data_IF_160736347409
#
_entry.id   IF_160736347409
#
_cell.length_a   1.000
_cell.length_b   1.000
_cell.length_c   1.000
_cell.angle_alpha   90.00
_cell.angle_beta   90.00
_cell.angle_gamma   90.00
#
_symmetry.space_group_name_H-M   'P 1'
#
loop_
_entity.id
_entity.type
_entity.pdbx_description
1 polymer ?
#
# COMPACT_ATOMS: atom_id res chain seq x y z
N UNK A 1 23.32 4.90 2.22
CA UNK A 1 22.09 4.13 3.25
C UNK A 1 20.93 3.26 2.58
N UNK A 2 20.40 4.28 1.73
CA UNK A 2 19.03 3.59 1.04
C UNK A 2 19.11 2.11 0.49
N UNK A 3 20.33 2.06 0.16
CA UNK A 3 21.19 0.95 -1.02
C UNK A 3 21.61 -0.03 -0.15
N UNK A 4 22.01 0.50 1.26
CA UNK A 4 22.51 -0.88 1.91
C UNK A 4 21.02 -1.21 2.35
N UNK A 5 20.02 -0.44 2.73
CA UNK A 5 18.64 -0.86 3.08
C UNK A 5 18.19 -1.84 2.65
N UNK A 6 18.08 -1.84 1.43
CA UNK A 6 17.21 -2.58 0.44
C UNK A 6 18.17 -4.07 -0.18
N UNK A 7 19.16 -3.77 -0.09
CA UNK A 7 20.07 -5.05 0.02
C UNK A 7 20.17 -6.10 1.01
N UNK A 8 19.88 -5.27 2.11
CA UNK A 8 19.95 -6.23 3.46
C UNK A 8 18.17 -6.48 3.64
N UNK A 9 17.33 -5.91 3.12
CA UNK A 9 16.23 -6.75 2.87
C UNK A 9 15.92 -8.12 1.87
N UNK A 10 16.59 -7.78 0.89
CA UNK A 10 16.62 -8.82 0.01
C UNK A 10 17.40 -10.06 1.04
N UNK A 11 18.77 -9.47 1.51
CA UNK A 11 19.11 -10.97 1.80
C UNK A 11 18.27 -11.61 2.80
N UNK A 12 17.34 -10.77 3.67
CA UNK A 12 16.89 -11.13 4.87
C UNK A 12 15.32 -12.12 4.13
N UNK A 13 15.20 -11.54 2.70
CA UNK A 13 13.85 -12.18 2.09
C UNK A 13 14.02 -13.77 1.32
N UNK A 14 15.42 -13.52 1.11
CA UNK A 14 15.45 -15.31 0.37
C UNK A 14 16.00 -15.85 1.68
N UNK A 15 16.64 -15.37 2.82
CA UNK A 15 16.87 -16.11 4.37
C UNK A 15 15.71 -17.20 4.85
N UNK A 16 14.75 -16.26 4.78
CA UNK A 16 13.12 -17.05 4.82
C UNK A 16 12.85 -18.17 3.61
N UNK A 17 12.77 -17.49 2.56
CA UNK A 17 12.54 -18.33 1.75
C UNK A 17 13.34 -19.41 1.57
N UNK A 18 14.46 -19.52 1.79
CA UNK A 18 15.19 -21.05 1.85
C UNK A 18 14.99 -21.34 3.40
N UNK A 19 14.20 -20.45 4.42
CA UNK A 19 14.13 -21.36 5.80
C UNK A 19 12.76 -21.69 5.81
N UNK A 20 11.47 -21.83 5.23
CA UNK A 20 10.26 -21.89 4.55
C UNK A 20 9.69 -22.27 3.43
N UNK A 21 10.43 -23.86 2.75
CA UNK A 21 9.56 -23.93 1.59
C UNK A 21 8.57 -23.98 1.30
N UNK A 22 7.83 -23.99 0.22
CA UNK A 22 6.34 -23.50 0.34
C UNK A 22 5.63 -22.70 0.76
N UNK A 23 5.88 -21.16 1.85
CA UNK A 23 6.07 -19.98 1.99
C UNK A 23 5.63 -19.30 0.91
N UNK A 24 5.05 -18.16 0.73
CA UNK A 24 5.23 -17.38 -0.21
C UNK A 24 5.88 -15.65 0.63
N UNK A 25 6.68 -15.36 0.26
CA UNK A 25 7.26 -14.27 1.14
C UNK A 25 6.73 -12.84 0.68
N UNK A 26 6.13 -12.48 1.25
CA UNK A 26 5.88 -10.85 1.09
C UNK A 26 6.30 -10.04 1.97
N UNK A 27 7.29 -8.93 0.67
CA UNK A 27 7.45 -8.06 1.08
C UNK A 27 7.14 -6.55 1.27
N UNK A 28 6.55 -6.52 2.50
CA UNK A 28 5.12 -5.19 2.91
C UNK A 28 6.28 -3.98 3.17
N UNK A 29 6.97 -2.89 2.35
CA UNK A 29 7.49 -1.57 2.96
C UNK A 29 6.74 -0.66 3.54
N UNK A 30 6.93 0.27 4.73
CA UNK A 30 6.12 1.26 5.25
C UNK A 30 7.00 2.19 5.63
N UNK A 31 6.85 3.13 4.96
CA UNK A 31 7.87 4.34 5.02
C UNK A 31 7.21 5.79 5.60
N UNK A 32 6.37 5.91 6.39
CA UNK A 32 5.66 6.94 6.85
C UNK A 32 5.93 8.85 6.78
N UNK A 33 7.88 8.45 6.56
CA UNK A 33 7.91 9.74 6.77
C UNK A 33 9.18 9.89 5.62
N UNK A 34 9.01 9.12 4.70
CA UNK A 34 9.63 8.81 3.18
C UNK A 34 9.66 10.57 2.68
N UNK A 35 8.43 11.12 2.54
CA UNK A 35 8.36 12.37 2.02
C UNK A 35 9.06 13.65 2.70
N UNK A 36 9.04 13.69 4.27
CA UNK A 36 9.95 14.24 4.76
C UNK A 36 11.15 13.38 4.86
N UNK A 37 12.00 12.95 4.38
CA UNK A 37 13.35 12.58 4.60
C UNK A 37 13.93 12.59 2.62
N UNK A 38 12.97 12.24 1.41
CA UNK A 38 13.10 12.89 0.45
C UNK A 38 13.57 14.58 0.03
N UNK A 39 12.37 15.82 1.15
CA UNK A 39 12.27 16.63 0.88
C UNK A 39 13.90 17.24 2.04
N UNK A 40 14.25 17.07 2.98
CA UNK A 40 14.93 16.97 3.74
C UNK A 40 14.37 18.06 4.84
N UNK A 41 13.16 17.61 5.43
CA UNK A 41 12.42 18.22 6.02
C UNK A 41 12.44 17.93 7.60
N UNK A 42 13.01 16.31 7.62
CA UNK A 42 13.51 15.87 9.10
C UNK A 42 14.27 16.45 9.94
N UNK A 43 13.73 16.58 10.93
CA UNK A 43 14.66 17.24 12.29
C UNK A 43 15.47 16.06 12.82
N UNK A 44 16.86 17.21 13.13
CA UNK A 44 17.91 16.21 13.67
C UNK A 44 17.29 16.27 14.85
N UNK A 45 17.79 14.78 15.74
CA UNK A 45 17.43 14.40 17.47
C UNK A 45 17.44 15.46 18.29
N UNK A 46 18.09 16.79 18.16
CA UNK A 46 18.20 17.81 19.02
C UNK A 46 17.30 19.01 18.29
N UNK A 47 16.75 18.63 17.63
CA UNK A 47 15.29 19.71 16.84
C UNK A 47 16.00 20.90 16.35
N UNK A 48 16.65 21.01 16.56
CA UNK A 48 17.85 22.23 15.99
C UNK A 48 17.83 22.16 14.58
N UNK A 49 17.87 21.76 13.82
CA UNK A 49 18.47 21.90 12.18
C UNK A 49 17.65 21.08 11.90
N UNK A 50 16.96 20.98 10.44
CA UNK A 50 16.42 19.89 9.42
C UNK A 50 17.82 19.17 8.95
N UNK A 51 17.86 17.61 8.39
CA UNK A 51 18.90 16.74 8.00
C UNK A 51 18.59 17.18 6.45
N UNK A 52 19.59 17.08 5.66
CA UNK A 52 19.57 17.17 4.34
C UNK A 52 18.74 16.03 4.04
N UNK A 53 18.44 16.84 2.94
CA UNK A 53 17.28 15.94 1.65
C UNK A 53 18.34 14.49 1.30
N UNK A 54 17.70 13.81 1.23
CA UNK A 54 18.82 12.48 1.02
C UNK A 54 18.85 12.24 -0.78
N UNK A 55 19.46 11.37 -1.23
CA UNK A 55 20.31 11.80 -2.80
C UNK A 55 18.82 10.62 -3.82
N UNK A 56 18.00 11.54 -4.60
CA UNK A 56 17.11 11.17 -5.06
C UNK A 56 17.57 10.21 -5.83
N UNK A 57 18.37 9.62 -6.70
CA UNK A 57 19.07 8.98 -7.76
C UNK A 57 19.20 7.35 -6.38
N UNK A 58 19.47 7.56 -5.58
CA UNK A 58 19.80 6.28 -4.58
C UNK A 58 18.47 6.05 -3.90
N UNK A 59 17.29 6.64 -3.81
CA UNK A 59 16.27 6.42 -3.43
C UNK A 59 15.33 5.99 -4.26
N UNK A 60 15.44 6.67 -5.34
CA UNK A 60 14.83 5.46 -6.27
C UNK A 60 15.47 4.28 -6.83
N UNK A 61 16.87 4.03 -6.69
CA UNK A 61 17.88 2.91 -6.72
C UNK A 61 17.31 2.06 -6.13
N UNK A 62 17.19 2.29 -4.32
CA UNK A 62 16.57 1.66 -3.21
C UNK A 62 15.33 0.85 -3.69
N UNK A 63 14.34 1.95 -3.98
CA UNK A 63 12.74 1.53 -4.33
C UNK A 63 12.98 0.12 -5.45
N UNK A 64 13.29 0.80 -6.89
CA UNK A 64 13.36 -0.06 -8.05
C UNK A 64 14.16 -1.64 -7.17
N UNK A 65 15.09 -1.65 -6.27
CA UNK A 65 16.28 -3.03 -5.92
C UNK A 65 14.98 -3.58 -4.71
N UNK A 66 13.96 -3.15 -4.28
CA UNK A 66 12.88 -3.75 -3.30
C UNK A 66 11.78 -3.98 -4.18
N UNK A 67 11.37 -3.17 -5.34
CA UNK A 67 10.30 -3.96 -6.24
C UNK A 67 10.49 -5.14 -6.95
N UNK A 68 11.82 -5.57 -7.28
CA UNK A 68 12.06 -6.69 -8.11
C UNK A 68 12.48 -8.44 -6.86
N UNK A 69 12.05 -7.77 -5.52
CA UNK A 69 11.61 -8.84 -4.30
C UNK A 69 9.98 -9.37 -4.81
N UNK A 70 9.96 -10.53 -5.24
CA UNK A 70 8.37 -10.83 -5.11
C UNK A 70 7.67 -11.74 -4.90
N UNK A 71 6.91 -11.86 -3.87
CA UNK A 71 5.97 -10.28 -3.95
C UNK A 71 6.29 -9.22 -3.11
N UNK A 72 5.95 -7.72 -3.63
CA UNK A 72 6.69 -6.93 -2.79
C UNK A 72 5.48 -5.84 -3.16
N UNK A 73 5.17 -5.20 -1.72
CA UNK A 73 4.18 -3.94 -1.99
C UNK A 73 4.38 -2.96 -1.45
N UNK A 74 4.58 -2.17 -2.05
CA UNK A 74 5.22 -0.42 -2.27
C UNK A 74 4.29 0.31 -1.70
N UNK A 75 4.49 1.81 -0.84
CA UNK A 75 3.67 2.64 -0.89
C UNK A 75 3.49 3.44 -2.64
N UNK A 76 2.16 3.84 -2.40
CA UNK A 76 1.71 4.64 -3.99
C UNK A 76 3.15 5.65 -4.11
N UNK A 77 3.21 6.55 -3.10
CA UNK A 77 4.58 7.09 -3.23
C UNK A 77 6.06 6.77 -3.23
N UNK A 78 6.35 5.74 -3.24
CA UNK A 78 7.85 4.89 -3.06
C UNK A 78 8.85 5.69 -4.05
N UNK A 79 9.17 6.57 -4.10
CA UNK A 79 10.27 7.29 -4.77
C UNK A 79 9.75 9.07 -4.84
N UNK A 80 10.77 8.76 -4.81
CA UNK A 80 11.11 10.97 -5.64
C UNK A 80 10.47 10.97 -6.35
N UNK A 81 9.74 10.36 -7.67
CA UNK A 81 9.12 11.12 -8.68
C UNK A 81 7.47 10.56 -7.99
N UNK A 82 6.53 10.69 -8.76
CA UNK A 82 5.00 10.88 -8.60
C UNK A 82 4.59 9.71 -9.62
N UNK A 83 6.18 8.51 -10.12
CA UNK A 83 5.90 7.66 -11.04
C UNK A 83 5.85 6.35 -10.16
N UNK A 84 4.60 5.19 -10.62
CA UNK A 84 5.02 3.63 -9.30
C UNK A 84 6.03 2.80 -10.35
N UNK A 85 6.75 2.59 -9.13
CA UNK A 85 7.79 1.34 -9.79
C UNK A 85 7.86 0.55 -10.18
N UNK A 86 7.83 0.01 -11.75
CA UNK A 86 7.18 -0.24 -12.39
C UNK A 86 7.24 -1.73 -11.90
N UNK A 87 8.27 -2.33 -11.09
CA UNK A 87 8.10 -4.02 -10.56
C UNK A 87 7.61 -4.12 -9.16
N UNK A 88 7.04 -3.11 -8.89
CA UNK A 88 6.14 -3.37 -7.95
C UNK A 88 5.01 -4.36 -8.09
N UNK A 89 4.81 -5.49 -6.87
CA UNK A 89 3.72 -6.71 -7.55
C UNK A 89 2.53 -5.75 -6.77
N UNK A 90 2.74 -4.62 -5.67
CA UNK A 90 1.36 -4.09 -5.61
C UNK A 90 1.50 -2.89 -5.29
N UNK A 91 0.69 -1.38 -5.41
CA UNK A 91 0.52 -0.47 -4.71
C UNK A 91 -0.06 -0.32 -3.37
N UNK A 92 0.09 0.13 -2.23
CA UNK A 92 -0.50 0.22 -1.21
C UNK A 92 -0.77 1.53 -0.72
N UNK A 93 -1.89 1.87 -0.21
CA UNK A 93 -2.08 3.26 0.69
C UNK A 93 -3.25 2.16 1.19
N UNK A 94 -3.51 3.46 2.65
CA UNK A 94 -4.17 3.50 3.44
C UNK A 94 -5.85 3.82 3.34
N UNK A 95 -6.91 2.99 3.40
CA UNK A 95 -8.36 3.24 3.47
C UNK A 95 -8.78 4.63 3.71
N UNK A 96 -8.22 5.97 4.51
CA UNK A 96 -8.14 7.04 4.33
C UNK A 96 -7.91 7.48 3.12
N UNK A 97 -7.86 6.74 2.30
CA UNK A 97 -7.90 7.03 0.79
C UNK A 97 -6.51 8.15 0.64
N UNK A 98 -5.66 7.66 -0.82
CA UNK A 98 -4.90 9.08 -1.19
C UNK A 98 -5.30 10.36 -1.42
N UNK A 99 -4.32 11.08 -1.58
CA UNK A 99 -4.67 12.78 -1.69
C UNK A 99 -5.77 12.97 -3.28
N UNK A 100 -6.48 13.65 -3.77
CA UNK A 100 -7.12 13.74 -4.66
C UNK A 100 -6.18 13.70 -6.22
N UNK A 101 -5.25 13.90 -6.07
CA UNK A 101 -4.30 13.93 -7.62
C UNK A 101 -3.61 12.59 -7.49
N UNK A 102 -3.09 11.58 -6.62
CA UNK A 102 -2.77 10.78 -6.62
C UNK A 102 -3.78 9.52 -7.12
N UNK A 103 -5.26 10.13 -6.66
CA UNK A 103 -5.98 8.54 -8.16
C UNK A 103 -5.88 8.26 -9.25
N UNK A 104 -5.53 9.70 -9.97
CA UNK A 104 -5.08 9.45 -11.58
C UNK A 104 -3.99 8.62 -11.88
N UNK A 105 -3.10 8.46 -10.71
CA UNK A 105 -1.88 7.24 -10.72
C UNK A 105 -2.39 6.35 -10.45
N UNK A 106 -3.24 5.89 -9.71
CA UNK A 106 -3.84 4.81 -9.39
C UNK A 106 -4.40 4.20 -10.78
N UNK A 107 -5.34 5.17 -11.25
CA UNK A 107 -5.89 4.39 -12.74
C UNK A 107 -4.80 4.21 -13.54
N UNK A 108 -4.02 4.69 -13.95
CA UNK A 108 -2.81 4.37 -14.52
C UNK A 108 -2.54 3.03 -14.38
N UNK A 109 -2.14 2.70 -13.04
CA UNK A 109 -1.26 1.11 -12.57
C UNK A 109 -2.36 0.85 -12.95
N UNK A 110 -3.45 0.42 -12.55
CA UNK A 110 -5.01 -0.37 -12.19
C UNK A 110 -5.24 -0.90 -14.01
N UNK A 111 -4.95 -0.25 -14.78
CA UNK A 111 -5.40 0.36 -16.43
C UNK A 111 -4.17 -0.72 -17.18
N UNK A 112 -3.28 -0.40 -16.34
CA UNK A 112 -1.92 -1.08 -16.82
C UNK A 112 -1.84 -2.79 -16.50
N UNK A 113 -2.96 -3.15 -15.79
CA UNK A 113 -3.09 -4.54 -15.11
C UNK A 113 -2.55 -4.69 -13.55
N UNK A 114 -1.91 -3.51 -13.21
CA UNK A 114 -0.90 -3.64 -11.49
C UNK A 114 -2.19 -3.80 -10.11
N UNK A 115 -1.99 -4.45 -8.82
CA UNK A 115 -2.62 -4.76 -8.35
C UNK A 115 -2.81 -3.47 -7.00
N UNK A 116 -3.48 -3.33 -6.22
CA UNK A 116 -4.04 -2.49 -4.99
C UNK A 116 -4.31 -2.55 -3.53
N UNK A 117 -3.19 -2.89 -2.83
CA UNK A 117 -3.55 -3.11 -1.41
C UNK A 117 -3.95 -1.90 -0.71
N UNK A 118 -5.31 -2.14 -0.51
CA UNK A 118 -6.05 -1.29 0.73
C UNK A 118 -5.74 -1.81 2.10
N UNK A 119 -4.99 -0.78 2.98
CA UNK A 119 -4.88 -0.72 4.23
C UNK A 119 -5.99 -0.39 5.08
N UNK A 120 -6.78 -1.18 5.80
CA UNK A 120 -7.63 -0.83 6.41
C UNK A 120 -7.39 -0.33 7.80
N UNK A 121 -7.95 1.38 8.34
CA UNK A 121 -7.75 1.76 9.67
C UNK A 121 -8.22 1.14 10.67
N UNK A 122 -8.66 1.13 11.87
CA UNK A 122 -9.20 0.76 13.17
C UNK A 122 -10.05 1.74 13.20
N UNK A 123 -11.02 1.82 12.07
CA UNK A 123 -12.26 3.04 12.58
C UNK A 123 -13.21 2.30 13.10
N UNK A 124 -13.86 1.80 13.97
CA UNK A 124 -14.82 1.33 14.46
C UNK A 124 -16.27 1.86 14.41
N UNK A 125 -16.49 3.33 13.69
CA UNK A 125 -17.65 4.07 13.75
C UNK A 125 -18.56 3.80 12.29
N UNK A 126 -17.57 3.43 11.47
CA UNK A 126 -17.77 3.24 9.93
C UNK A 126 -18.58 1.79 9.77
N UNK A 127 -19.49 1.98 9.05
CA UNK A 127 -20.31 0.38 8.52
C UNK A 127 -19.18 -0.11 7.20
N UNK A 128 -19.52 -1.22 7.34
CA UNK A 128 -18.50 -2.01 6.17
C UNK A 128 -19.11 -0.79 5.06
N UNK A 129 -20.07 -0.91 4.40
CA UNK A 129 -20.72 -0.43 3.06
C UNK A 129 -20.09 1.02 2.69
N UNK A 130 -20.26 1.61 4.15
CA UNK A 130 -19.70 3.31 3.80
C UNK A 130 -18.02 2.97 3.40
N UNK A 131 -17.12 1.80 3.97
CA UNK A 131 -16.24 1.38 4.15
C UNK A 131 -15.40 1.12 2.55
N UNK A 132 -16.36 0.15 2.17
CA UNK A 132 -16.29 -0.32 0.85
C UNK A 132 -16.91 0.97 -0.31
N UNK A 133 -17.88 1.67 0.24
CA UNK A 133 -17.84 2.90 -1.00
C UNK A 133 -16.66 3.51 -0.52
N UNK A 134 -16.13 4.09 -0.19
CA UNK A 134 -14.86 5.17 -0.02
C UNK A 134 -13.76 4.53 -0.85
N UNK A 135 -13.53 3.01 -0.95
CA UNK A 135 -12.87 2.35 -1.67
C UNK A 135 -13.26 2.35 -3.58
N UNK A 136 -14.58 2.38 -3.52
CA UNK A 136 -14.96 1.81 -4.69
C UNK A 136 -15.37 3.09 -5.51
N UNK A 137 -15.59 4.23 -5.06
CA UNK A 137 -16.44 5.58 -5.37
C UNK A 137 -15.30 6.06 -6.17
N UNK A 138 -14.32 6.24 -5.83
CA UNK A 138 -13.05 6.44 -6.81
C UNK A 138 -12.70 6.06 -8.22
N UNK A 139 -13.06 4.67 -8.06
CA UNK A 139 -13.20 3.72 -9.59
C UNK A 139 -14.30 4.06 -10.24
N UNK A 140 -15.09 4.60 -9.72
CA UNK A 140 -16.29 5.07 -10.39
C UNK A 140 -16.21 6.50 -10.96
N UNK A 141 -15.65 7.52 -10.53
CA UNK A 141 -15.06 9.36 -10.32
C UNK A 141 -13.75 8.93 -11.96
N UNK A 142 -13.32 8.01 -11.92
CA UNK A 142 -12.07 8.22 -12.80
C UNK A 142 -12.56 7.18 -14.09
N UNK A 143 -13.96 6.39 -14.12
CA UNK A 143 -14.13 6.16 -15.33
C UNK A 143 -13.60 4.35 -15.03
N UNK A 144 -12.84 4.19 -14.22
CA UNK A 144 -12.34 2.88 -13.86
C UNK A 144 -13.39 1.79 -14.09
N UNK A 145 -13.66 0.60 -14.74
CA UNK A 145 -14.73 -0.30 -15.14
C UNK A 145 -14.62 -0.82 -13.24
N UNK A 146 -15.90 -1.25 -12.98
CA UNK A 146 -16.06 -2.61 -11.29
C UNK A 146 -15.67 -3.62 -11.66
N UNK A 147 -15.22 -4.31 -12.78
CA UNK A 147 -14.56 -5.37 -13.12
C UNK A 147 -13.25 -5.29 -11.90
N UNK A 148 -12.65 -4.12 -12.63
CA UNK A 148 -10.95 -3.48 -11.53
C UNK A 148 -10.86 -3.49 -10.28
N UNK A 149 -12.17 -3.75 -9.61
CA UNK A 149 -12.18 -3.71 -8.22
C UNK A 149 -11.46 -5.17 -7.72
N UNK A 150 -11.73 -6.15 -8.94
CA UNK A 150 -11.13 -7.55 -8.27
C UNK A 150 -9.54 -7.18 -7.96
N UNK A 151 -8.70 -6.03 -8.76
CA UNK A 151 -7.21 -6.08 -8.70
C UNK A 151 -7.00 -5.64 -7.65
N UNK A 152 -8.23 -5.24 -6.24
CA UNK A 152 -7.82 -4.54 -5.26
C UNK A 152 -8.11 -5.73 -3.80
N UNK A 153 -7.06 -5.44 -3.28
CA UNK A 153 -7.01 -6.86 -1.97
C UNK A 153 -6.85 -5.59 -0.90
N UNK A 154 -7.56 -6.08 0.30
CA UNK A 154 -8.04 -5.87 1.48
C UNK A 154 -7.25 -6.06 2.51
N UNK A 155 -6.37 -5.49 3.60
CA UNK A 155 -5.70 -6.12 4.17
C UNK A 155 -6.07 -5.34 5.78
N UNK A 156 -6.19 -5.65 6.88
CA UNK A 156 -5.78 -4.97 7.57
C UNK A 156 -4.54 -4.23 8.20
N UNK A 157 -4.57 -2.95 8.64
CA UNK A 157 -3.29 -2.49 9.36
C UNK A 157 -2.68 -3.40 9.94
N UNK A 158 -1.33 -2.60 10.51
CA UNK A 158 -0.43 -2.96 11.27
C UNK A 158 -0.93 -2.61 12.62
N UNK A 159 -1.11 -3.43 13.41
CA UNK A 159 -1.72 -2.94 14.76
C UNK A 159 -0.77 -3.66 15.97
N UNK A 160 0.32 -3.55 16.08
CA UNK A 160 1.55 -3.15 16.84
C UNK A 160 1.18 -4.26 18.40
N UNK A 161 -0.18 -3.96 18.62
CA UNK A 161 -0.46 -4.46 20.31
C UNK A 161 -1.44 -5.65 20.58
N UNK A 162 -1.94 -5.92 18.85
CA UNK A 162 -3.23 -7.10 19.19
C UNK A 162 -3.04 -7.94 19.72
N UNK A 163 -3.59 -8.71 20.59
CA UNK A 163 -3.62 -10.04 21.36
C UNK A 163 -4.65 -10.75 19.99
N UNK A 164 -4.87 -11.98 20.41
CA UNK A 164 -5.24 -12.78 19.29
C UNK A 164 -6.70 -12.69 18.91
N UNK A 165 -7.45 -12.21 20.03
CA UNK A 165 -9.06 -11.44 19.57
C UNK A 165 -9.13 -10.18 18.83
N UNK A 166 -8.03 -9.06 18.96
CA UNK A 166 -7.70 -8.56 18.05
C UNK A 166 -7.79 -8.47 16.90
N UNK A 167 -6.71 -9.52 16.86
CA UNK A 167 -6.34 -9.64 15.18
C UNK A 167 -7.49 -10.24 14.27
N UNK A 168 -8.52 -11.12 15.39
CA UNK A 168 -9.61 -12.17 14.16
C UNK A 168 -10.79 -11.07 14.32
N UNK A 169 -10.53 -9.65 14.99
CA UNK A 169 -11.69 -8.60 14.67
C UNK A 169 -10.89 -8.09 13.52
N UNK A 170 -9.57 -7.59 13.05
CA UNK A 170 -9.43 -6.68 11.96
C UNK A 170 -9.12 -7.93 10.78
N UNK A 171 -8.72 -9.05 10.83
CA UNK A 171 -9.10 -9.86 9.90
C UNK A 171 -10.18 -10.24 9.14
N UNK A 172 -11.47 -10.38 10.03
CA UNK A 172 -12.83 -10.41 9.89
C UNK A 172 -13.55 -8.85 8.91
N UNK A 173 -13.18 -7.86 9.71
CA UNK A 173 -13.22 -6.04 9.21
C UNK A 173 -12.36 -6.18 7.84
N UNK A 174 -11.96 -7.44 7.38
CA UNK A 174 -10.61 -6.80 6.06
C UNK A 174 -11.52 -7.52 5.34
N UNK A 175 -11.54 -9.36 5.64
CA UNK A 175 -12.95 -9.76 4.75
C UNK A 175 -14.08 -9.46 4.59
N UNK A 176 -14.67 -8.66 5.50
CA UNK A 176 -16.04 -8.10 5.45
C UNK A 176 -15.88 -6.74 4.05
N UNK A 177 -15.33 -6.04 4.13
CA UNK A 177 -14.83 -4.98 3.25
C UNK A 177 -14.85 -5.44 2.00
N UNK A 178 -13.98 -6.53 1.55
CA UNK A 178 -13.55 -7.76 0.57
C UNK A 178 -14.76 -8.11 -0.38
N UNK A 179 -15.70 -8.70 0.70
CA UNK A 179 -17.11 -9.18 0.42
C UNK A 179 -17.83 -8.33 -0.04
N UNK A 180 -17.73 -6.99 0.29
CA UNK A 180 -18.87 -6.23 0.06
C UNK A 180 -18.24 -5.60 -1.03
N UNK A 181 -16.86 -5.52 -1.55
CA UNK A 181 -16.14 -4.98 -2.65
C UNK A 181 -16.97 -5.40 -3.68
N UNK A 182 -16.48 -7.07 -3.44
CA UNK A 182 -17.04 -8.29 -4.32
C UNK A 182 -18.70 -8.20 -4.58
N UNK A 183 -19.34 -6.98 -3.57
CA UNK A 183 -20.82 -7.52 -4.06
C UNK A 183 -20.64 -5.81 -5.42
N UNK A 184 -20.14 -5.13 -4.92
CA UNK A 184 -20.32 -3.35 -5.43
C UNK A 184 -19.75 -4.11 -7.15
N UNK A 185 -18.28 -5.28 -7.30
CA UNK A 185 -18.14 -5.29 -8.45
C UNK A 185 -19.17 -6.41 -9.27
N UNK A 186 -20.03 -6.72 -8.53
CA UNK A 186 -20.96 -7.81 -9.28
C UNK A 186 -22.59 -6.79 -10.12
N UNK A 187 -22.98 -6.02 -8.50
CA UNK A 187 -24.05 -5.49 -9.16
C UNK A 187 -23.91 -3.89 -9.75
N UNK A 188 -22.79 -4.13 -10.53
CA UNK A 188 -21.81 -3.01 -10.86
C UNK A 188 -22.23 -1.37 -9.90
N UNK A 189 -21.20 -0.07 -10.04
CA UNK A 189 -21.15 1.02 -8.89
C UNK A 189 -22.47 1.72 -8.32
N UNK A 190 -23.64 1.44 -9.04
CA UNK A 190 -24.76 1.57 -9.06
C UNK A 190 -25.71 1.10 -8.11
N UNK A 191 -25.20 -0.18 -7.27
CA UNK A 191 -26.03 -1.22 -6.38
C UNK A 191 -25.73 -0.81 -5.04
N UNK A 192 -25.20 0.33 -4.57
CA UNK A 192 -24.89 0.69 -3.09
C UNK A 192 -25.55 1.79 -2.74
N UNK A 193 -26.86 1.86 -3.23
CA UNK A 193 -27.89 3.05 -2.14
C UNK A 193 -28.67 3.11 -1.73
#
# INVERSE_FOLDING_TARGET
MAQAWAFGMAELAAGIDSSLPGAETVVHVHEPLLEQVTGGRVRSSSGFRELPAWDQSAVSAAWQRLAGLSPTWLPLKAGPSSEPVPQASALLFDEAGPVPGDWEEIAGWVESGGRVVVRLRRDGARSVAERALRIAQPWRSLGLSAAALGQVMVVAGPDEALGAAGLRRSAVAARDVADALDVVRHDDLDGLH
#
